data_IF_080217860596
#
_entry.id   IF_080217860596
#
_cell.length_a   1.000
_cell.length_b   1.000
_cell.length_c   1.000
_cell.angle_alpha   90.00
_cell.angle_beta   90.00
_cell.angle_gamma   90.00
#
_symmetry.space_group_name_H-M   'P 1'
#
loop_
_entity.id
_entity.type
_entity.pdbx_description
1 polymer ?
#
# COMPACT_ATOMS: atom_id res chain seq x y z
N UNK A 1 36.65 -28.32 42.69
CA UNK A 1 35.16 -26.81 43.05
C UNK A 1 35.45 -26.08 41.12
N UNK A 2 34.84 -27.00 40.66
CA UNK A 2 34.55 -26.47 39.33
C UNK A 2 33.32 -25.91 39.19
N UNK A 3 33.29 -24.65 38.53
CA UNK A 3 32.08 -24.38 36.65
C UNK A 3 30.48 -23.70 37.68
N UNK A 4 30.36 -23.26 39.01
CA UNK A 4 29.67 -22.20 38.98
C UNK A 4 29.58 -20.99 37.89
N UNK A 5 30.72 -20.24 37.96
CA UNK A 5 30.88 -18.92 37.14
C UNK A 5 31.01 -19.56 35.56
N UNK A 6 31.29 -20.83 35.42
CA UNK A 6 31.48 -21.67 33.67
C UNK A 6 29.96 -22.08 33.09
N UNK A 7 28.99 -22.57 33.76
CA UNK A 7 28.13 -22.50 34.02
C UNK A 7 27.14 -21.12 33.22
N UNK A 8 27.16 -20.66 34.39
CA UNK A 8 26.49 -19.40 33.95
C UNK A 8 27.03 -18.30 32.73
N UNK A 9 28.61 -18.74 32.38
CA UNK A 9 28.55 -18.13 31.17
C UNK A 9 28.36 -19.08 29.65
N UNK A 10 28.45 -20.50 30.17
CA UNK A 10 27.69 -21.38 28.77
C UNK A 10 26.14 -21.44 28.59
N UNK A 11 25.62 -20.75 29.63
CA UNK A 11 24.06 -20.61 29.60
C UNK A 11 23.49 -18.98 28.38
N UNK A 12 24.64 -18.18 28.95
CA UNK A 12 24.50 -16.89 28.39
C UNK A 12 24.58 -17.38 27.10
N UNK A 13 25.81 -17.73 26.46
CA UNK A 13 26.56 -18.12 25.02
C UNK A 13 25.37 -18.39 24.08
N UNK A 14 24.90 -20.40 25.26
CA UNK A 14 23.65 -20.71 24.50
C UNK A 14 22.55 -19.60 23.88
N UNK A 15 22.40 -19.33 24.41
CA UNK A 15 21.07 -18.03 24.19
C UNK A 15 20.77 -17.27 23.66
N UNK A 16 22.11 -16.55 22.89
CA UNK A 16 22.48 -15.64 21.89
C UNK A 16 22.41 -16.60 20.32
N UNK A 17 22.75 -17.39 20.12
CA UNK A 17 22.91 -18.46 19.11
C UNK A 17 21.64 -19.33 18.60
N UNK A 18 20.45 -18.74 18.84
CA UNK A 18 19.17 -19.05 18.38
C UNK A 18 18.43 -18.22 17.56
N UNK A 19 19.28 -16.77 17.00
CA UNK A 19 18.33 -15.86 16.46
C UNK A 19 19.48 -15.49 14.80
N UNK A 20 19.40 -16.45 14.27
CA UNK A 20 19.47 -16.19 12.33
C UNK A 20 19.09 -18.04 11.88
N UNK A 21 17.64 -18.02 11.36
CA UNK A 21 17.77 -18.67 10.01
C UNK A 21 16.15 -17.90 9.80
N UNK A 22 16.74 -16.66 8.96
CA UNK A 22 15.82 -16.18 8.58
C UNK A 22 15.48 -17.25 6.85
N UNK A 23 15.00 -18.52 6.75
CA UNK A 23 14.74 -19.01 5.32
C UNK A 23 14.03 -18.02 4.70
N UNK A 24 14.38 -17.06 3.93
CA UNK A 24 13.54 -16.21 3.20
C UNK A 24 12.66 -17.48 2.13
N UNK A 25 11.49 -17.49 2.82
CA UNK A 25 10.21 -17.82 2.19
C UNK A 25 9.70 -17.24 1.31
N UNK A 26 10.54 -17.22 -0.30
CA UNK A 26 9.47 -16.46 -1.25
C UNK A 26 7.89 -17.16 -1.39
N UNK A 27 7.31 -16.54 -0.82
CA UNK A 27 5.90 -16.51 -0.68
C UNK A 27 5.69 -15.88 -2.01
N UNK A 28 5.60 -17.29 -3.38
CA UNK A 28 4.56 -17.01 -4.44
C UNK A 28 3.62 -16.66 -4.12
N UNK A 29 3.03 -15.60 -4.03
CA UNK A 29 2.05 -14.34 -4.32
C UNK A 29 1.22 -14.66 -5.44
N UNK A 30 -0.22 -15.34 -5.09
CA UNK A 30 -0.85 -15.74 -6.24
C UNK A 30 -0.49 -14.80 -7.48
N UNK A 31 0.04 -15.18 -8.54
CA UNK A 31 0.11 -14.53 -9.83
C UNK A 31 -1.17 -13.12 -10.06
N UNK A 32 -0.48 -12.07 -9.73
CA UNK A 32 -1.62 -10.95 -10.23
C UNK A 32 -2.47 -11.63 -11.81
N UNK A 33 -4.19 -11.52 -11.50
CA UNK A 33 -4.68 -12.06 -12.60
C UNK A 33 -4.50 -11.46 -13.86
N UNK A 34 -3.80 -10.12 -13.91
CA UNK A 34 -3.54 -9.04 -14.15
C UNK A 34 -2.22 -8.86 -14.89
N UNK A 35 -1.72 -9.93 -14.68
CA UNK A 35 -0.01 -9.72 -15.32
C UNK A 35 0.15 -10.96 -16.57
N UNK A 36 -0.48 -10.23 -17.56
CA UNK A 36 0.02 -11.17 -18.56
C UNK A 36 1.08 -11.11 -19.13
N UNK A 37 1.95 -12.57 -18.91
CA UNK A 37 3.28 -12.96 -19.22
C UNK A 37 3.10 -13.44 -21.10
N UNK A 38 3.63 -12.58 -21.96
CA UNK A 38 3.08 -13.14 -23.28
C UNK A 38 4.30 -13.42 -23.66
N UNK A 39 3.81 -15.42 -23.86
CA UNK A 39 4.59 -16.60 -24.22
C UNK A 39 3.56 -17.62 -25.22
N UNK A 40 4.45 -17.29 -26.34
CA UNK A 40 4.07 -17.33 -27.63
C UNK A 40 3.33 -19.21 -28.01
N UNK A 41 2.58 -18.80 -28.70
CA UNK A 41 1.23 -19.92 -29.24
C UNK A 41 2.13 -21.22 -29.36
N UNK A 42 1.62 -22.42 -28.72
CA UNK A 42 1.86 -23.28 -28.86
C UNK A 42 0.54 -24.19 -29.79
N UNK A 43 0.01 -24.66 -30.83
CA UNK A 43 -0.92 -25.07 -30.49
C UNK A 43 -1.39 -26.47 -30.30
N UNK A 44 -2.01 -27.14 -29.87
CA UNK A 44 -2.78 -28.41 -29.68
C UNK A 44 -3.39 -28.92 -28.35
N UNK A 45 -3.40 -28.09 -27.37
CA UNK A 45 -4.94 -28.82 -25.99
C UNK A 45 -5.93 -28.14 -25.78
N UNK A 46 -6.77 -28.91 -26.08
CA UNK A 46 -8.44 -28.06 -25.77
C UNK A 46 -8.49 -28.25 -24.39
N UNK A 47 -8.10 -27.36 -23.59
CA UNK A 47 -8.50 -26.70 -22.28
C UNK A 47 -9.55 -25.65 -22.59
N UNK A 48 -10.44 -26.19 -21.09
CA UNK A 48 -11.78 -25.69 -20.90
C UNK A 48 -11.38 -23.83 -20.11
N UNK A 49 -12.23 -23.52 -21.09
CA UNK A 49 -12.55 -21.59 -20.62
C UNK A 49 -13.44 -21.69 -19.27
N UNK A 50 -11.91 -21.62 -18.28
CA UNK A 50 -12.45 -20.45 -16.77
C UNK A 50 -12.45 -19.54 -17.54
N UNK A 51 -13.69 -18.47 -17.36
CA UNK A 51 -13.66 -17.22 -17.44
C UNK A 51 -12.54 -16.65 -16.51
N UNK A 52 -11.97 -15.67 -17.33
CA UNK A 52 -11.42 -14.92 -16.38
C UNK A 52 -11.47 -14.33 -15.30
N UNK A 53 -11.26 -14.24 -13.99
CA UNK A 53 -11.59 -12.97 -13.45
C UNK A 53 -12.07 -11.91 -14.12
N UNK A 54 -12.98 -10.76 -13.55
CA UNK A 54 -13.54 -9.54 -14.25
C UNK A 54 -12.53 -8.56 -13.87
N UNK A 55 -11.37 -8.29 -15.18
CA UNK A 55 -10.09 -7.66 -14.57
C UNK A 55 -10.46 -6.10 -15.15
N UNK A 56 -11.21 -5.03 -14.27
CA UNK A 56 -11.53 -3.87 -15.16
C UNK A 56 -10.67 -3.64 -15.88
N UNK A 57 -11.03 -3.36 -17.57
CA UNK A 57 -9.80 -2.56 -18.33
C UNK A 57 -10.03 -1.23 -18.57
N UNK A 58 -8.55 -0.68 -18.47
CA UNK A 58 -8.21 0.72 -18.10
C UNK A 58 -8.91 1.58 -19.06
N UNK A 59 -10.18 0.93 -19.95
CA UNK A 59 -10.48 1.99 -21.14
C UNK A 59 -11.94 2.40 -20.76
N UNK A 60 -12.45 2.61 -19.62
CA UNK A 60 -14.18 2.49 -19.61
C UNK A 60 -14.09 3.43 -18.78
N UNK A 61 -13.85 5.03 -18.61
CA UNK A 61 -14.19 6.34 -18.36
C UNK A 61 -14.16 6.22 -16.25
N UNK A 62 -13.50 5.59 -15.69
CA UNK A 62 -13.64 5.09 -14.57
C UNK A 62 -12.50 5.09 -13.78
N UNK A 63 -11.63 5.49 -13.11
CA UNK A 63 -10.81 5.64 -12.16
C UNK A 63 -11.32 4.00 -11.26
N UNK A 64 -10.08 3.41 -10.69
CA UNK A 64 -10.40 2.54 -9.67
C UNK A 64 -11.28 2.71 -8.32
N UNK A 65 -12.09 2.58 -7.87
CA UNK A 65 -13.66 3.10 -6.82
C UNK A 65 -12.17 2.98 -5.28
N UNK A 66 -12.94 3.91 -4.26
CA UNK A 66 -12.11 3.68 -3.31
C UNK A 66 -12.21 5.05 -1.87
N UNK A 67 -12.14 4.53 -0.98
CA UNK A 67 -12.25 5.41 0.08
C UNK A 67 -11.22 6.25 0.08
N UNK A 68 -11.42 7.67 0.30
CA UNK A 68 -10.76 8.70 0.71
C UNK A 68 -10.96 8.90 2.19
N UNK A 69 -9.41 9.03 2.90
CA UNK A 69 -10.00 9.81 4.54
C UNK A 69 -8.45 10.80 4.94
N UNK A 70 -8.82 11.45 5.92
CA UNK A 70 -7.80 12.61 6.13
C UNK A 70 -6.89 11.90 6.92
N UNK A 71 -5.65 11.87 6.76
CA UNK A 71 -4.51 11.42 7.46
C UNK A 71 -3.29 12.77 7.79
N UNK A 72 -2.94 12.59 9.00
CA UNK A 72 -1.66 13.02 9.26
C UNK A 72 -0.39 12.97 9.05
N UNK A 73 0.07 13.51 8.33
CA UNK A 73 1.97 12.89 7.86
C UNK A 73 2.68 13.83 8.53
N UNK A 74 2.12 14.68 9.33
CA UNK A 74 3.47 15.63 10.01
C UNK A 74 3.80 14.62 11.20
N UNK A 75 5.05 15.03 11.77
CA UNK A 75 5.71 14.30 13.54
C UNK A 75 4.78 14.45 14.73
N UNK A 76 4.26 13.17 15.03
CA UNK A 76 3.12 13.12 16.26
C UNK A 76 1.70 13.40 15.87
N UNK A 77 1.56 13.24 14.48
CA UNK A 77 -0.27 13.03 14.23
C UNK A 77 -0.01 11.81 14.42
N UNK A 78 -1.43 11.57 13.59
CA UNK A 78 -2.14 10.01 13.22
C UNK A 78 -1.57 8.96 12.52
N UNK A 79 -1.00 9.67 11.33
CA UNK A 79 -0.13 8.61 10.28
C UNK A 79 1.08 7.88 11.25
N UNK A 80 1.36 8.46 12.65
CA UNK A 80 2.58 7.59 13.43
C UNK A 80 3.97 7.85 12.63
N UNK A 81 4.14 7.08 12.16
CA UNK A 81 5.69 6.97 11.76
C UNK A 81 6.08 7.64 10.46
N UNK A 82 7.44 7.85 10.04
CA UNK A 82 7.52 8.35 8.77
C UNK A 82 7.14 7.47 7.64
N UNK A 83 6.83 8.55 6.67
CA UNK A 83 6.37 7.48 5.17
C UNK A 83 7.31 6.95 4.18
N UNK A 84 6.90 5.50 4.23
CA UNK A 84 7.16 4.60 3.58
C UNK A 84 8.36 4.57 2.89
N UNK A 85 7.98 5.30 1.46
CA UNK A 85 8.60 5.48 -0.15
C UNK A 85 10.22 6.38 0.51
N UNK A 86 9.99 7.52 0.96
CA UNK A 86 11.26 7.99 1.66
C UNK A 86 11.78 8.17 3.53
N UNK A 87 11.26 7.67 4.03
CA UNK A 87 11.39 7.48 5.55
C UNK A 87 11.09 8.72 6.40
N UNK A 88 10.16 9.96 5.58
CA UNK A 88 10.64 11.20 6.14
C UNK A 88 8.72 10.94 6.22
N UNK A 89 8.71 12.26 7.55
CA UNK A 89 7.51 12.95 7.72
C UNK A 89 7.27 13.90 6.34
N UNK A 90 6.07 14.24 6.16
CA UNK A 90 6.00 15.32 5.30
C UNK A 90 4.65 16.36 5.53
N UNK A 91 4.80 17.17 4.87
CA UNK A 91 3.61 18.48 5.85
C UNK A 91 2.05 18.44 4.91
N UNK A 92 1.29 18.01 5.50
CA UNK A 92 -0.49 18.48 5.46
C UNK A 92 -0.43 19.25 4.42
N UNK A 93 -0.24 20.29 4.34
CA UNK A 93 -0.06 21.45 3.02
C UNK A 93 0.12 21.20 1.96
N UNK A 94 0.84 20.03 1.49
CA UNK A 94 1.06 19.26 0.35
C UNK A 94 0.66 18.09 -0.12
N UNK A 95 0.26 17.84 -1.51
CA UNK A 95 -0.78 17.05 -2.05
C UNK A 95 -0.25 15.48 -1.91
N UNK A 96 -0.45 14.92 -0.69
CA UNK A 96 0.46 13.37 -0.84
C UNK A 96 -0.69 12.86 -0.54
N UNK A 97 -0.61 11.36 -0.49
CA UNK A 97 -1.29 10.22 -0.29
C UNK A 97 -0.73 9.06 0.18
N UNK A 98 -1.45 8.07 1.08
CA UNK A 98 -0.69 6.74 1.22
C UNK A 98 -1.98 5.99 0.56
N UNK A 99 -1.61 4.87 0.20
CA UNK A 99 -2.16 3.53 -0.75
C UNK A 99 -2.54 2.33 0.26
N UNK A 100 -3.71 1.71 0.04
CA UNK A 100 -3.79 0.48 0.61
C UNK A 100 -2.72 -0.24 0.30
N UNK A 101 -2.39 -1.27 0.80
CA UNK A 101 -1.26 -2.35 0.82
C UNK A 101 -1.16 -3.03 -0.71
N UNK A 102 -2.47 -3.35 -1.48
CA UNK A 102 -2.51 -3.84 -2.40
C UNK A 102 -2.56 -2.77 -3.44
N UNK A 103 -2.75 -1.36 -3.32
CA UNK A 103 -2.86 -0.80 -4.02
C UNK A 103 -1.67 0.11 -3.95
N UNK A 104 -0.51 0.14 -3.29
CA UNK A 104 0.80 0.56 -2.56
C UNK A 104 1.92 -0.41 -3.39
N UNK A 105 1.37 -1.78 -3.40
CA UNK A 105 1.99 -2.62 -4.19
C UNK A 105 4.25 -3.06 -3.88
N UNK A 106 4.13 -2.67 -2.97
CA UNK A 106 5.42 -3.03 -2.13
C UNK A 106 5.94 -1.98 -2.69
N UNK A 107 5.71 -0.51 -2.76
CA UNK A 107 6.30 0.80 -3.32
C UNK A 107 6.40 0.88 -4.53
N UNK A 108 6.06 0.11 -5.72
CA UNK A 108 6.17 0.33 -7.16
C UNK A 108 5.29 1.59 -7.74
N UNK A 109 4.50 1.91 -6.87
CA UNK A 109 3.80 3.50 -6.96
C UNK A 109 4.63 4.62 -5.81
N UNK A 110 5.79 4.50 -5.30
CA UNK A 110 6.44 5.60 -4.47
C UNK A 110 6.42 6.53 -5.53
N UNK A 111 6.20 7.80 -4.65
CA UNK A 111 6.59 8.97 -5.46
C UNK A 111 6.24 9.73 -7.03
N UNK A 112 5.44 8.46 -7.31
CA UNK A 112 4.45 8.58 -8.47
C UNK A 112 2.86 9.18 -8.72
N UNK A 113 2.07 9.93 -9.22
CA UNK A 113 1.35 10.80 -9.38
C UNK A 113 0.24 9.78 -9.26
N UNK A 114 -0.76 10.04 -8.54
CA UNK A 114 -2.25 10.15 -8.68
C UNK A 114 -3.29 10.95 -9.41
N UNK A 115 -4.61 10.62 -9.66
CA UNK A 115 -5.49 11.12 -10.04
C UNK A 115 -6.48 10.98 -9.40
N UNK A 116 -7.08 11.49 -7.80
CA UNK A 116 -8.26 11.36 -6.91
C UNK A 116 -9.10 12.20 -7.60
N UNK A 117 -10.48 11.71 -8.03
CA UNK A 117 -12.19 12.36 -8.25
C UNK A 117 -12.69 12.01 -7.19
N UNK A 118 -13.40 13.07 -6.93
CA UNK A 118 -14.93 12.91 -5.93
C UNK A 118 -16.00 12.52 -6.67
N UNK A 119 -16.48 11.61 -5.41
CA UNK A 119 -17.81 11.39 -6.43
C UNK A 119 -18.93 12.43 -5.82
N UNK A 120 -18.76 13.06 -5.13
CA UNK A 120 -19.67 13.90 -4.40
C UNK A 120 -19.93 15.50 -5.10
N UNK A 121 -18.84 15.60 -6.04
CA UNK A 121 -18.57 16.86 -6.93
C UNK A 121 -18.02 16.95 -7.99
N UNK A 122 -17.51 15.95 -8.20
CA UNK A 122 -16.73 15.17 -9.69
C UNK A 122 -15.49 16.32 -9.93
N UNK A 123 -14.85 17.40 -8.42
CA UNK A 123 -13.85 17.64 -8.73
C UNK A 123 -12.70 16.30 -8.69
N UNK A 124 -11.46 17.00 -9.30
CA UNK A 124 -10.36 15.77 -9.34
C UNK A 124 -9.03 17.31 -8.45
N UNK A 125 -7.88 16.33 -8.39
CA UNK A 125 -6.64 16.62 -7.94
C UNK A 125 -5.85 15.46 -8.04
N UNK A 126 -4.66 16.27 -8.31
CA UNK A 126 -3.47 15.21 -8.51
C UNK A 126 -2.63 15.49 -7.12
N UNK A 127 -2.28 13.94 -6.28
CA UNK A 127 -1.12 13.83 -5.48
C UNK A 127 -0.23 12.68 -5.83
N UNK A 128 0.96 12.91 -4.69
CA UNK A 128 1.60 12.16 -5.28
C UNK A 128 2.03 10.88 -3.78
N UNK A 129 2.00 9.87 -4.37
CA UNK A 129 2.41 8.51 -3.49
C UNK A 129 3.49 9.04 -2.63
N UNK A 130 3.80 8.79 -0.74
CA UNK A 130 4.81 8.54 -0.25
C UNK A 130 4.43 7.52 1.09
N UNK A 131 2.99 6.75 0.91
CA UNK A 131 3.30 6.39 2.26
C UNK A 131 2.12 4.97 1.74
N UNK A 132 2.60 3.73 2.46
CA UNK A 132 1.65 2.70 2.57
C UNK A 132 0.38 2.86 4.05
N UNK A 133 -0.64 2.44 3.41
CA UNK A 133 -2.04 2.44 4.25
C UNK A 133 -2.12 0.65 4.89
N UNK A 134 -1.09 0.21 5.48
CA UNK A 134 -0.89 -1.01 5.83
C UNK A 134 -2.38 -1.99 5.85
N UNK A 135 -2.76 -2.67 5.55
CA UNK A 135 -3.97 -3.30 5.35
C UNK A 135 -4.06 -4.58 6.24
N UNK A 136 -2.76 -4.86 7.37
CA UNK A 136 -2.53 -5.95 7.82
C UNK A 136 -2.24 -5.24 9.43
N UNK A 137 -2.81 -4.19 8.92
CA UNK A 137 -2.46 -3.29 10.61
C UNK A 137 -3.26 -2.16 11.23
N UNK A 138 -4.49 -2.42 10.28
CA UNK A 138 -5.51 -1.72 10.27
C UNK A 138 -6.19 -1.04 9.55
N UNK A 139 -5.27 -0.41 8.22
CA UNK A 139 -6.53 -0.72 7.34
C UNK A 139 -6.89 -0.90 6.38
N UNK A 140 -8.20 -0.04 5.94
CA UNK A 140 -8.98 -1.09 4.88
C UNK A 140 -8.29 -1.20 3.80
N UNK A 141 -8.60 -2.67 2.40
CA UNK A 141 -8.15 -2.80 1.58
C UNK A 141 -8.22 -1.26 0.29
N UNK A 142 -9.16 -0.14 0.58
CA UNK A 142 -9.53 -0.24 -0.17
C UNK A 142 -9.91 1.83 -0.26
N UNK A 143 -8.50 2.01 0.69
CA UNK A 143 -8.20 3.35 0.71
C UNK A 143 -7.34 3.96 0.12
N UNK A 144 -7.91 5.21 0.19
CA UNK A 144 -7.17 6.25 -0.57
C UNK A 144 -6.39 7.50 0.58
N UNK A 145 -5.62 7.69 1.50
CA UNK A 145 -5.20 7.88 2.81
C UNK A 145 -4.43 9.52 2.44
N UNK A 146 -5.47 10.31 2.53
CA UNK A 146 -4.61 11.53 2.12
C UNK A 146 -4.51 12.96 2.90
N UNK A 147 -3.31 13.81 2.92
CA UNK A 147 -3.43 14.85 3.50
C UNK A 147 -4.26 15.98 3.19
N UNK A 148 -4.47 17.16 4.44
CA UNK A 148 -5.18 17.75 4.16
C UNK A 148 -5.11 18.87 3.10
N UNK A 149 -4.65 19.13 2.77
CA UNK A 149 -4.63 19.55 1.29
C UNK A 149 -4.87 19.00 0.32
N UNK A 150 -5.18 17.83 -0.05
CA UNK A 150 -5.72 16.96 -0.71
C UNK A 150 -7.42 17.24 -0.73
N UNK A 151 -8.00 17.27 0.13
CA UNK A 151 -9.44 17.46 0.74
C UNK A 151 -9.83 19.10 0.56
N UNK A 152 -9.01 20.13 0.71
CA UNK A 152 -8.87 21.24 0.72
C UNK A 152 -8.94 21.93 -0.71
N UNK A 153 -8.13 20.78 -2.07
CA UNK A 153 -8.28 21.08 -3.20
C UNK A 153 -9.28 20.76 -3.67
N UNK A 154 -10.19 19.30 -3.61
CA UNK A 154 -11.08 18.36 -3.50
C UNK A 154 -12.21 19.81 -3.37
N UNK A 155 -12.50 20.89 -2.27
CA UNK A 155 -13.43 21.03 -1.80
C UNK A 155 -14.30 20.43 -1.10
N UNK A 156 -13.97 19.35 -0.08
CA UNK A 156 -14.49 18.73 0.58
C UNK A 156 -14.15 18.92 2.35
N UNK A 157 -15.72 18.87 2.91
CA UNK A 157 -15.19 18.67 4.35
C UNK A 157 -14.42 17.64 4.99
N UNK A 158 -12.84 17.77 5.49
CA UNK A 158 -12.41 16.84 6.24
C UNK A 158 -12.93 16.25 7.06
N UNK A 159 -13.89 17.02 8.04
CA UNK A 159 -14.92 16.64 9.72
C UNK A 159 -15.96 15.72 9.32
N UNK A 160 -16.09 15.31 7.79
CA UNK A 160 -17.18 14.29 7.19
C UNK A 160 -16.25 12.75 7.46
N UNK A 161 -15.04 12.88 7.34
CA UNK A 161 -13.86 11.63 7.66
C UNK A 161 -13.53 10.54 6.25
N UNK A 162 -14.70 10.33 5.69
CA UNK A 162 -14.55 9.38 4.69
C UNK A 162 -15.30 9.85 3.50
N UNK A 163 -14.93 9.46 2.18
CA UNK A 163 -15.63 10.38 1.28
C UNK A 163 -15.22 8.94 0.09
N UNK A 164 -16.58 8.84 -0.82
CA UNK A 164 -16.44 7.92 -2.39
C UNK A 164 -15.79 8.45 -3.02
N UNK A 165 -14.89 8.06 -3.63
CA UNK A 165 -13.78 9.01 -4.96
C UNK A 165 -13.45 7.47 -5.63
N UNK A 166 -13.02 8.02 -6.84
CA UNK A 166 -12.17 6.89 -7.65
C UNK A 166 -10.61 7.74 -8.26
N UNK A 167 -9.73 6.80 -8.07
CA UNK A 167 -8.46 7.39 -8.00
C UNK A 167 -7.71 6.66 -10.12
N UNK A 168 -6.65 6.94 -10.10
CA UNK A 168 -6.20 6.10 -11.08
C UNK A 168 -5.01 6.75 -11.50
N UNK A 169 -3.52 6.25 -11.64
CA UNK A 169 -1.94 6.27 -12.15
C UNK A 169 -2.80 7.74 -12.62
N UNK A 170 -1.65 8.70 -12.86
CA UNK A 170 -1.77 9.92 -13.82
C UNK A 170 0.05 10.37 -14.02
#
# INVERSE_FOLDING_TARGET
MANAKLVAVVATLVILLEVSTCAMARHHGKPDPCSGEDDGSVPGLLHKHKKPGHCPSPGGGGGTPGIMTVNGFEKGEDGGGPSECDGKYHSDKTLIVALSTRWYAGGRRCHKPIRITSKQNGRSVVARVVDECDSNHGCKDNIVDTSQAVWDALGLDSNIGEVPVTWSDA
#
